data_IF_465613328702
#
_entry.id   IF_465613328702
#
_cell.length_a   1.000
_cell.length_b   1.000
_cell.length_c   1.000
_cell.angle_alpha   90.00
_cell.angle_beta   90.00
_cell.angle_gamma   90.00
#
_symmetry.space_group_name_H-M   'P 1'
#
loop_
_entity.id
_entity.type
_entity.pdbx_description
1 polymer ?
#
# COMPACT_ATOMS: atom_id res chain seq x y z
N UNK A 1 -2.77 -46.34 18.83
CA UNK A 1 -2.81 -45.04 19.56
C UNK A 1 -2.08 -44.19 18.21
N UNK A 2 -3.34 -43.29 17.30
CA UNK A 2 -2.56 -42.59 16.27
C UNK A 2 -1.27 -41.43 16.49
N UNK A 3 -0.28 -41.11 16.19
CA UNK A 3 0.70 -40.16 16.55
C UNK A 3 0.47 -39.42 15.56
N UNK A 4 -0.61 -38.17 16.72
CA UNK A 4 -0.27 -36.93 15.94
C UNK A 4 0.52 -36.21 15.76
N UNK A 5 0.71 -35.87 13.98
CA UNK A 5 2.22 -34.98 13.60
C UNK A 5 2.17 -33.56 14.31
N UNK A 6 3.05 -33.37 15.04
CA UNK A 6 3.03 -32.00 15.87
C UNK A 6 4.00 -31.19 14.57
N UNK A 7 3.11 -30.17 13.87
CA UNK A 7 3.29 -29.22 12.58
C UNK A 7 5.10 -28.90 13.20
N UNK A 8 5.41 -29.09 12.24
CA UNK A 8 6.93 -28.64 12.03
C UNK A 8 6.98 -27.47 12.37
N UNK A 9 7.71 -26.42 13.54
CA UNK A 9 8.29 -25.48 13.99
C UNK A 9 8.93 -24.55 12.60
N UNK A 10 8.44 -23.57 12.18
CA UNK A 10 9.64 -22.78 11.12
C UNK A 10 11.27 -23.22 11.07
N UNK A 11 11.39 -23.30 10.37
CA UNK A 11 13.03 -23.47 10.30
C UNK A 11 13.70 -22.32 10.69
N UNK A 12 13.37 -21.29 10.57
CA UNK A 12 14.11 -19.89 10.87
C UNK A 12 13.83 -19.36 12.40
N UNK A 13 14.02 -20.60 13.52
CA UNK A 13 14.33 -19.89 14.62
C UNK A 13 15.63 -20.99 15.02
N UNK A 14 16.89 -19.24 15.16
CA UNK A 14 18.06 -19.96 15.71
C UNK A 14 17.95 -20.05 17.33
N UNK A 15 17.73 -20.79 17.69
CA UNK A 15 18.00 -20.92 19.35
C UNK A 15 19.78 -20.89 19.73
N UNK A 16 20.04 -20.10 20.69
CA UNK A 16 21.65 -19.68 20.79
C UNK A 16 22.25 -20.87 21.22
N UNK A 17 21.79 -21.79 21.47
CA UNK A 17 22.31 -22.89 22.02
C UNK A 17 21.18 -24.55 21.77
N UNK A 18 22.16 -25.39 20.87
CA UNK A 18 21.61 -26.35 20.44
C UNK A 18 21.46 -27.74 21.31
N UNK A 19 21.92 -27.08 22.23
CA UNK A 19 22.53 -28.39 23.19
C UNK A 19 21.26 -28.17 24.50
N UNK A 20 21.18 -29.51 24.67
CA UNK A 20 20.42 -29.60 25.85
C UNK A 20 21.23 -29.72 27.34
N UNK A 21 20.83 -29.07 28.31
CA UNK A 21 21.68 -29.53 29.79
C UNK A 21 22.12 -30.81 30.17
N UNK A 22 23.52 -30.35 30.39
CA UNK A 22 23.74 -31.82 30.77
C UNK A 22 23.59 -31.90 32.13
N UNK A 23 22.63 -33.00 32.82
CA UNK A 23 21.97 -32.83 33.95
C UNK A 23 22.82 -34.74 34.24
N UNK A 24 22.94 -34.89 35.42
CA UNK A 24 23.37 -35.99 36.17
C UNK A 24 21.94 -36.80 37.66
N UNK A 25 21.29 -37.98 36.54
CA UNK A 25 20.77 -38.20 37.73
C UNK A 25 21.20 -39.26 38.94
N UNK A 26 20.81 -38.82 40.17
CA UNK A 26 21.72 -39.14 41.03
C UNK A 26 20.58 -40.53 41.67
N UNK A 27 21.10 -41.23 42.83
CA UNK A 27 20.24 -42.41 43.40
C UNK A 27 18.56 -41.89 43.53
N UNK A 28 17.88 -42.58 43.39
CA UNK A 28 15.92 -42.43 42.99
C UNK A 28 15.69 -41.35 42.11
N UNK A 29 16.63 -41.15 40.86
CA UNK A 29 15.91 -40.44 39.91
C UNK A 29 16.06 -38.83 40.19
N UNK A 30 17.04 -38.42 41.03
CA UNK A 30 16.50 -37.01 41.50
C UNK A 30 17.90 -36.11 40.89
N UNK A 31 17.50 -35.17 40.03
CA UNK A 31 18.26 -34.29 39.68
C UNK A 31 19.39 -33.85 40.12
N UNK A 32 20.56 -33.74 40.47
CA UNK A 32 21.98 -33.74 41.19
C UNK A 32 22.59 -32.62 40.11
N UNK A 33 22.46 -31.16 40.80
CA UNK A 33 22.69 -29.93 40.64
C UNK A 33 24.68 -30.30 40.38
N UNK A 34 25.17 -30.63 38.93
CA UNK A 34 26.53 -30.41 38.99
C UNK A 34 26.48 -28.69 39.05
N UNK A 35 27.39 -28.17 40.11
CA UNK A 35 27.75 -27.09 40.45
C UNK A 35 28.83 -26.51 39.06
N UNK A 36 27.70 -25.56 38.10
CA UNK A 36 28.42 -25.39 36.73
C UNK A 36 29.24 -23.97 37.28
N UNK A 37 30.42 -24.24 36.50
CA UNK A 37 31.80 -23.01 36.28
C UNK A 37 30.97 -21.58 36.55
N UNK A 38 31.18 -20.63 37.25
CA UNK A 38 31.02 -19.38 37.12
C UNK A 38 30.13 -18.58 36.02
N UNK A 39 30.54 -19.57 34.94
CA UNK A 39 30.38 -18.83 33.59
C UNK A 39 29.54 -18.91 32.60
N UNK A 40 28.44 -20.43 32.92
CA UNK A 40 27.22 -20.53 32.89
C UNK A 40 26.07 -19.53 33.21
N UNK A 41 25.12 -18.96 32.66
CA UNK A 41 24.24 -18.26 32.52
C UNK A 41 23.29 -18.69 33.51
N UNK A 42 22.51 -18.37 34.56
CA UNK A 42 21.81 -19.00 35.30
C UNK A 42 20.47 -19.51 34.74
N UNK A 43 19.55 -20.37 34.57
CA UNK A 43 18.19 -20.71 33.64
C UNK A 43 17.52 -19.23 33.55
N UNK A 44 17.00 -18.85 34.71
CA UNK A 44 16.64 -17.82 34.58
C UNK A 44 16.96 -16.62 33.71
N UNK A 45 18.21 -16.25 33.59
CA UNK A 45 19.00 -15.22 32.58
C UNK A 45 18.82 -16.05 31.50
N UNK A 46 19.26 -17.13 30.87
CA UNK A 46 18.96 -17.87 29.73
C UNK A 46 17.55 -17.55 29.00
N UNK A 47 16.27 -17.80 29.79
CA UNK A 47 15.21 -17.93 29.81
C UNK A 47 14.68 -15.84 29.27
N UNK A 48 15.17 -15.50 29.93
CA UNK A 48 15.13 -13.71 29.99
C UNK A 48 15.55 -13.23 28.62
N UNK A 49 17.04 -13.77 28.14
CA UNK A 49 17.75 -13.68 27.15
C UNK A 49 17.09 -14.09 25.94
N UNK A 50 16.45 -15.14 25.61
CA UNK A 50 16.10 -15.92 24.97
C UNK A 50 14.95 -14.79 24.28
N UNK A 51 13.78 -14.72 25.52
CA UNK A 51 12.44 -14.20 25.96
C UNK A 51 12.57 -12.57 24.67
N UNK A 52 13.44 -12.49 25.42
CA UNK A 52 13.95 -10.38 24.76
C UNK A 52 14.36 -10.82 23.18
N UNK A 53 15.15 -11.90 22.51
CA UNK A 53 15.42 -11.63 21.61
C UNK A 53 13.92 -12.42 20.60
N UNK A 54 13.34 -13.34 20.99
CA UNK A 54 12.07 -13.86 20.87
C UNK A 54 11.00 -11.98 20.44
N UNK A 55 10.87 -11.24 21.27
CA UNK A 55 10.21 -9.85 21.15
C UNK A 55 10.64 -9.61 19.95
N UNK A 56 12.31 -8.99 20.03
CA UNK A 56 13.05 -8.20 19.02
C UNK A 56 12.48 -8.76 17.51
N UNK A 57 12.89 -10.27 17.06
CA UNK A 57 12.80 -10.83 16.36
C UNK A 57 10.90 -10.49 16.09
N UNK A 58 9.92 -10.72 16.51
CA UNK A 58 8.57 -10.22 16.31
C UNK A 58 8.32 -8.94 15.67
N UNK A 59 9.36 -7.79 16.73
CA UNK A 59 9.06 -6.40 16.24
C UNK A 59 9.77 -6.50 14.38
N UNK A 60 10.75 -6.56 14.27
CA UNK A 60 11.80 -6.72 13.21
C UNK A 60 10.78 -7.66 12.23
N UNK A 61 10.24 -8.43 12.18
CA UNK A 61 9.11 -9.10 11.64
C UNK A 61 8.37 -8.43 10.82
N UNK A 62 7.10 -7.48 12.20
CA UNK A 62 5.97 -6.25 12.06
C UNK A 62 6.82 -5.31 11.04
N UNK A 63 7.91 -4.84 11.10
CA UNK A 63 8.35 -3.69 10.82
C UNK A 63 8.47 -3.87 9.24
N UNK A 64 9.26 -5.10 9.20
CA UNK A 64 9.35 -5.37 7.42
C UNK A 64 8.18 -6.09 6.96
N UNK A 65 7.02 -6.59 7.48
CA UNK A 65 5.98 -6.60 6.45
C UNK A 65 5.64 -5.26 6.47
N UNK A 66 5.57 -4.27 7.35
CA UNK A 66 5.00 -2.48 7.30
C UNK A 66 5.89 -2.48 6.11
N UNK A 67 6.91 -2.01 5.95
CA UNK A 67 7.94 -1.89 4.82
C UNK A 67 7.96 -2.28 3.28
N UNK A 68 7.31 -3.48 3.46
CA UNK A 68 7.12 -4.28 1.86
C UNK A 68 5.44 -3.93 2.06
N UNK A 69 4.35 -3.80 2.68
CA UNK A 69 3.34 -3.32 2.51
C UNK A 69 3.33 -1.48 1.82
N UNK A 70 3.90 -1.17 2.39
CA UNK A 70 4.42 0.78 1.99
C UNK A 70 4.97 0.88 0.73
N UNK A 71 6.05 -0.44 0.72
CA UNK A 71 6.47 -0.14 -0.71
C UNK A 71 5.74 -0.34 -2.07
N UNK A 72 4.99 -1.33 -1.84
CA UNK A 72 3.72 -2.02 -2.37
C UNK A 72 2.31 -0.94 -3.07
N UNK A 73 2.75 -0.24 -1.56
CA UNK A 73 1.61 1.13 -1.62
C UNK A 73 1.96 2.19 -2.85
N UNK A 74 3.19 2.07 -2.14
CA UNK A 74 3.98 3.41 -3.23
C UNK A 74 4.13 2.64 -4.62
N UNK A 75 4.14 1.55 -5.09
CA UNK A 75 4.44 1.00 -6.29
C UNK A 75 2.67 0.96 -7.44
N UNK A 76 1.91 1.00 -6.22
CA UNK A 76 0.43 1.01 -6.59
C UNK A 76 0.08 2.47 -6.99
N UNK A 77 0.49 3.82 -6.17
CA UNK A 77 0.04 5.09 -6.01
C UNK A 77 1.14 5.55 -7.39
N UNK A 78 2.73 4.89 -7.86
CA UNK A 78 3.19 5.30 -8.67
C UNK A 78 2.30 4.89 -9.98
N UNK A 79 1.59 4.43 -10.12
CA UNK A 79 0.67 3.22 -11.77
C UNK A 79 -0.05 4.54 -11.30
N UNK A 80 -1.26 4.39 -10.75
CA UNK A 80 -2.49 5.21 -10.74
C UNK A 80 -1.93 6.35 -11.28
N UNK A 81 -0.95 7.51 -10.59
CA UNK A 81 -0.03 9.08 -10.86
C UNK A 81 -0.10 8.46 -12.26
N UNK A 82 0.64 7.82 -13.19
CA UNK A 82 0.82 7.56 -14.85
C UNK A 82 -0.87 7.58 -15.53
N UNK A 83 -1.45 6.64 -15.03
CA UNK A 83 -2.79 6.38 -15.40
C UNK A 83 -3.45 7.66 -15.29
N UNK A 84 -3.48 8.51 -13.68
CA UNK A 84 -4.09 9.76 -14.15
C UNK A 84 -3.77 11.07 -15.22
N UNK A 85 -1.84 10.70 -15.07
CA UNK A 85 -1.49 11.62 -16.12
C UNK A 85 -2.19 11.30 -17.61
N UNK A 86 -1.77 9.74 -18.11
CA UNK A 86 -2.58 9.67 -19.19
C UNK A 86 -4.01 9.95 -19.16
N UNK A 87 -4.98 9.65 -18.23
CA UNK A 87 -6.35 10.38 -18.55
C UNK A 87 -6.43 11.64 -18.67
N UNK A 88 -5.82 12.41 -18.28
CA UNK A 88 -5.39 13.80 -18.31
C UNK A 88 -5.38 14.49 -20.05
N UNK A 89 -4.22 14.04 -20.70
CA UNK A 89 -3.85 13.70 -21.59
C UNK A 89 -4.86 13.28 -23.22
N UNK A 90 -5.67 12.32 -22.39
CA UNK A 90 -6.97 12.16 -23.25
C UNK A 90 -8.34 12.91 -23.03
N UNK A 91 -8.31 14.06 -21.92
CA UNK A 91 -9.01 14.84 -22.03
C UNK A 91 -9.09 15.81 -22.98
N UNK A 92 -7.56 16.52 -22.98
CA UNK A 92 -7.46 17.85 -24.05
C UNK A 92 -7.71 17.21 -25.57
N UNK A 93 -8.05 15.42 -25.43
CA UNK A 93 -8.03 15.20 -27.26
C UNK A 93 -9.52 15.34 -27.24
N UNK A 94 -10.20 14.79 -26.34
CA UNK A 94 -12.04 14.92 -26.00
C UNK A 94 -12.01 16.78 -26.40
N UNK A 95 -11.85 17.69 -25.96
CA UNK A 95 -11.71 18.92 -25.92
C UNK A 95 -11.37 19.40 -27.49
N UNK A 96 -10.32 18.78 -28.38
CA UNK A 96 -9.99 19.16 -29.54
C UNK A 96 -10.99 18.47 -30.36
N UNK A 97 -11.53 17.36 -30.18
CA UNK A 97 -12.15 16.38 -31.14
C UNK A 97 -14.32 16.76 -31.00
N UNK A 98 -14.03 17.28 -29.53
CA UNK A 98 -16.09 18.21 -29.75
C UNK A 98 -15.96 19.51 -29.92
N UNK A 99 -14.30 20.36 -30.08
CA UNK A 99 -14.53 21.36 -31.08
C UNK A 99 -14.51 21.35 -32.47
N UNK A 100 -14.01 20.18 -33.26
CA UNK A 100 -13.94 19.94 -34.81
C UNK A 100 -15.14 19.25 -34.67
N UNK A 101 -15.73 18.49 -34.01
CA UNK A 101 -17.24 18.48 -34.35
C UNK A 101 -18.48 19.65 -34.49
N UNK A 102 -17.87 19.94 -33.46
CA UNK A 102 -18.98 21.67 -33.62
C UNK A 102 -18.64 22.53 -34.89
N UNK A 103 -17.28 22.90 -35.12
CA UNK A 103 -16.96 23.72 -36.46
C UNK A 103 -17.56 22.79 -37.46
N UNK A 104 -17.11 21.40 -37.44
CA UNK A 104 -18.34 20.69 -38.93
C UNK A 104 -19.30 20.46 -39.31
N UNK A 105 -19.90 20.46 -37.94
CA UNK A 105 -21.45 21.36 -37.93
C UNK A 105 -22.14 21.93 -38.27
N UNK A 106 -21.22 23.01 -37.76
CA UNK A 106 -21.91 24.60 -37.81
C UNK A 106 -21.81 25.27 -39.73
N UNK A 107 -20.64 24.45 -39.98
CA UNK A 107 -19.82 24.23 -41.84
C UNK A 107 -21.46 23.51 -42.26
N UNK A 108 -21.78 22.42 -41.75
CA UNK A 108 -23.10 21.95 -41.99
C UNK A 108 -24.60 22.87 -42.30
N UNK A 109 -24.87 23.01 -40.81
CA UNK A 109 -26.22 24.00 -40.94
C UNK A 109 -26.06 24.73 -41.69
N UNK A 110 -25.06 25.63 -42.38
CA UNK A 110 -25.02 26.67 -43.55
C UNK A 110 -25.40 26.18 -44.83
N UNK A 111 -25.61 24.76 -45.26
CA UNK A 111 -25.20 23.73 -46.14
C UNK A 111 -26.67 23.45 -46.30
N UNK A 112 -27.77 22.91 -44.73
CA UNK A 112 -28.96 22.21 -45.09
C UNK A 112 -29.72 23.20 -44.78
N UNK A 113 -31.03 22.61 -45.47
CA UNK A 113 -32.47 23.49 -45.12
C UNK A 113 -33.61 22.50 -44.71
N UNK A 114 -34.56 22.85 -44.00
CA UNK A 114 -35.86 22.68 -43.27
C UNK A 114 -35.39 21.62 -42.20
N UNK A 115 -35.86 20.04 -42.32
CA UNK A 115 -35.71 19.38 -41.37
C UNK A 115 -34.59 18.94 -40.35
N UNK A 116 -33.66 18.95 -42.38
CA UNK A 116 -32.37 18.71 -41.67
C UNK A 116 -31.48 19.48 -41.36
N UNK A 117 -32.18 20.70 -41.35
CA UNK A 117 -31.21 22.12 -40.86
C UNK A 117 -31.43 21.80 -39.35
N UNK A 118 -32.83 21.51 -38.47
CA UNK A 118 -33.50 21.39 -37.41
C UNK A 118 -32.51 20.22 -36.54
N UNK A 119 -32.22 19.59 -37.16
CA UNK A 119 -31.46 18.31 -36.87
C UNK A 119 -30.01 18.62 -36.59
N UNK A 120 -29.71 19.08 -37.71
CA UNK A 120 -28.58 19.91 -36.93
C UNK A 120 -28.19 20.83 -35.79
N UNK A 121 -28.90 21.06 -35.96
CA UNK A 121 -29.42 22.32 -34.69
C UNK A 121 -29.30 21.30 -33.31
N UNK A 122 -30.20 20.66 -33.53
CA UNK A 122 -30.02 19.55 -32.25
C UNK A 122 -28.69 19.26 -32.01
N UNK A 123 -28.20 18.71 -32.93
CA UNK A 123 -26.74 18.05 -32.75
C UNK A 123 -25.81 19.00 -32.20
N UNK A 124 -25.71 20.25 -32.73
CA UNK A 124 -25.06 21.08 -32.25
C UNK A 124 -25.31 21.61 -30.81
N UNK A 125 -26.27 21.68 -30.36
CA UNK A 125 -26.91 22.01 -28.91
C UNK A 125 -26.59 20.76 -27.82
N UNK A 126 -26.29 19.31 -28.58
CA UNK A 126 -26.49 17.99 -27.75
C UNK A 126 -24.55 18.39 -27.75
N UNK A 127 -23.78 18.58 -28.13
CA UNK A 127 -22.34 18.53 -28.44
C UNK A 127 -21.63 20.21 -27.66
N UNK A 128 -22.47 20.79 -27.41
CA UNK A 128 -22.25 22.06 -26.73
C UNK A 128 -22.93 21.55 -25.26
N UNK A 129 -23.97 20.66 -24.93
CA UNK A 129 -24.23 20.45 -23.20
C UNK A 129 -22.76 19.50 -23.08
N UNK A 130 -22.32 18.46 -23.99
CA UNK A 130 -21.36 17.57 -23.48
C UNK A 130 -20.21 18.30 -23.42
N UNK A 131 -19.79 19.22 -23.95
CA UNK A 131 -18.77 19.91 -23.82
C UNK A 131 -18.47 21.21 -22.49
N UNK A 132 -19.66 21.41 -22.02
CA UNK A 132 -19.97 21.87 -20.53
C UNK A 132 -19.94 20.62 -19.50
N UNK A 133 -20.70 19.31 -19.65
CA UNK A 133 -20.02 18.42 -18.87
C UNK A 133 -19.32 18.08 -18.76
N UNK A 134 -18.06 18.15 -19.85
CA UNK A 134 -17.01 17.62 -19.59
C UNK A 134 -16.01 18.47 -19.08
N UNK A 135 -16.36 20.25 -19.21
CA UNK A 135 -15.18 21.21 -18.48
C UNK A 135 -15.60 21.20 -16.62
N UNK A 136 -16.89 20.94 -16.60
CA UNK A 136 -17.84 20.75 -15.20
C UNK A 136 -16.82 19.53 -14.36
N UNK A 137 -17.10 18.36 -15.08
CA UNK A 137 -16.38 17.11 -13.83
C UNK A 137 -15.10 17.10 -14.36
N UNK A 138 -14.16 17.88 -15.41
CA UNK A 138 -12.10 18.44 -14.38
C UNK A 138 -12.57 19.32 -13.78
N UNK A 139 -13.25 20.22 -14.16
CA UNK A 139 -13.17 20.93 -12.86
C UNK A 139 -13.25 20.27 -11.17
N UNK A 140 -14.27 19.70 -11.12
CA UNK A 140 -14.53 18.62 -9.63
C UNK A 140 -13.24 17.42 -9.79
N UNK A 141 -12.61 17.26 -10.69
CA UNK A 141 -11.31 16.47 -10.41
C UNK A 141 -10.40 17.17 -10.28
N UNK A 142 -10.39 18.51 -10.54
CA UNK A 142 -9.21 19.49 -9.86
C UNK A 142 -9.20 19.50 -8.64
N UNK A 143 -10.63 19.97 -8.31
CA UNK A 143 -10.59 20.04 -6.40
C UNK A 143 -10.29 18.95 -5.63
N UNK A 144 -10.94 17.95 -5.90
CA UNK A 144 -10.33 16.45 -5.66
C UNK A 144 -8.91 15.97 -5.08
N UNK A 145 -8.40 16.51 -6.81
CA UNK A 145 -6.79 16.50 -6.50
C UNK A 145 -6.21 17.16 -5.61
N UNK A 146 -6.94 18.37 -5.55
CA UNK A 146 -6.09 19.18 -4.50
C UNK A 146 -6.28 18.69 -2.89
N UNK A 147 -7.47 18.51 -2.70
CA UNK A 147 -7.41 17.56 -1.53
C UNK A 147 -6.87 16.26 -1.14
N UNK A 148 -6.69 15.78 -2.49
CA UNK A 148 -5.53 14.66 -2.37
C UNK A 148 -4.69 14.95 -1.98
N UNK A 149 -3.66 15.79 -2.39
CA UNK A 149 -2.69 16.76 -2.53
C UNK A 149 -2.26 16.99 -0.71
N UNK A 150 -3.64 17.74 -0.13
CA UNK A 150 -3.69 18.28 1.36
C UNK A 150 -3.08 17.20 2.10
N UNK A 151 -4.10 15.84 1.57
CA UNK A 151 -4.35 14.78 2.79
C UNK A 151 -2.50 13.84 2.53
N UNK A 152 -2.27 14.54 1.18
CA UNK A 152 -1.14 13.86 0.83
C UNK A 152 0.16 14.26 1.52
N UNK A 153 0.63 15.47 2.05
CA UNK A 153 0.89 16.38 2.86
C UNK A 153 0.99 16.41 4.49
N UNK A 154 -0.52 16.22 4.71
CA UNK A 154 -0.56 15.68 6.43
C UNK A 154 -0.06 14.38 6.58
N UNK A 155 -0.61 13.79 5.90
CA UNK A 155 0.57 12.24 5.70
C UNK A 155 2.19 12.25 5.44
N UNK A 156 2.68 13.04 4.79
CA UNK A 156 4.11 13.22 4.50
C UNK A 156 4.86 13.63 6.03
N UNK A 157 3.67 14.86 6.86
CA UNK A 157 4.48 15.50 7.94
C UNK A 157 4.05 14.62 9.34
N UNK A 158 2.59 13.38 9.13
CA UNK A 158 2.80 12.86 10.26
C UNK A 158 3.83 11.62 9.88
N UNK A 159 4.08 11.09 9.27
CA UNK A 159 5.52 10.14 9.38
C UNK A 159 6.64 10.98 9.43
N UNK A 160 7.11 11.73 8.83
CA UNK A 160 8.30 12.78 9.50
C UNK A 160 8.52 12.99 11.37
N UNK A 161 7.24 13.13 11.34
CA UNK A 161 7.25 13.68 13.47
C UNK A 161 6.83 12.61 13.66
N UNK A 162 6.53 10.81 12.98
CA UNK A 162 6.54 9.44 13.82
C UNK A 162 8.47 9.02 13.78
N UNK A 163 8.85 9.97 12.72
CA UNK A 163 9.94 9.27 12.31
C UNK A 163 11.36 10.09 13.47
N UNK A 164 11.07 11.28 13.72
CA UNK A 164 11.14 12.28 14.58
C UNK A 164 11.31 11.48 16.60
N UNK A 165 10.27 11.23 16.84
CA UNK A 165 10.09 9.96 17.95
C UNK A 165 11.19 8.41 18.14
N UNK A 166 11.26 8.49 17.37
CA UNK A 166 12.03 6.89 17.23
C UNK A 166 14.00 7.23 17.04
N UNK A 167 14.13 8.24 16.11
CA UNK A 167 15.02 8.85 16.74
C UNK A 167 15.43 9.21 18.09
#
# INVERSE_FOLDING_TARGET
MKKEAVPPVSADVIFASSRFPNYKLGPNSQIVEVKEDPKVLSMKEVVARETAQLLDQQRRLSVRDLASKFEKGLAAAAKLSEEARLREAASLEKHVLLKNLRDALESLRGRVVGKNKDDVEEAIAMVEALAVQLTQREGELIQEKAEVKKLANFLKQASEDAKKLVD
#
